data_IF_199921943292
#
_entry.id   IF_199921943292
#
_cell.length_a   1.000
_cell.length_b   1.000
_cell.length_c   1.000
_cell.angle_alpha   90.00
_cell.angle_beta   90.00
_cell.angle_gamma   90.00
#
_symmetry.space_group_name_H-M   'P 1'
#
loop_
_entity.id
_entity.type
_entity.pdbx_description
1 polymer ?
#
# COMPACT_ATOMS: atom_id res chain seq x y z
N UNK A 1 5.02 -30.78 -0.33
CA UNK A 1 4.51 -31.05 1.09
C UNK A 1 5.08 -29.31 1.81
N UNK A 2 6.09 -28.90 1.63
CA UNK A 2 6.19 -27.55 2.35
C UNK A 2 5.54 -26.36 1.49
N UNK A 3 5.58 -26.79 0.18
CA UNK A 3 5.01 -25.59 -0.46
C UNK A 3 3.84 -25.47 -0.45
N UNK A 4 2.42 -26.29 -0.03
CA UNK A 4 1.31 -26.22 0.07
C UNK A 4 0.80 -26.33 1.41
N UNK A 5 1.93 -26.19 2.85
CA UNK A 5 1.51 -25.59 4.09
C UNK A 5 1.86 -23.86 3.81
N UNK A 6 2.80 -23.58 3.08
CA UNK A 6 3.16 -22.20 2.91
C UNK A 6 2.16 -21.68 2.20
N UNK A 7 1.24 -22.14 1.12
CA UNK A 7 0.33 -21.50 0.63
C UNK A 7 -1.02 -21.37 1.15
N UNK A 8 -1.66 -22.54 2.29
CA UNK A 8 -2.42 -22.50 3.19
C UNK A 8 -2.23 -21.44 3.74
N UNK A 9 -0.99 -21.51 4.51
CA UNK A 9 -0.73 -19.89 5.66
C UNK A 9 -0.77 -18.47 5.36
N UNK A 10 -0.18 -18.57 3.80
CA UNK A 10 -0.64 -17.16 2.83
C UNK A 10 -2.33 -16.65 2.95
N UNK A 11 -3.21 -17.80 2.98
CA UNK A 11 -4.37 -17.69 3.29
C UNK A 11 -4.71 -16.97 4.45
N UNK A 12 -4.66 -17.75 5.45
CA UNK A 12 -5.08 -17.62 6.34
C UNK A 12 -4.32 -16.31 7.84
N UNK A 13 -3.31 -15.93 7.23
CA UNK A 13 -2.85 -15.11 7.96
C UNK A 13 -3.39 -13.64 7.33
N UNK A 14 -2.62 -12.69 8.76
CA UNK A 14 -3.66 -11.08 8.24
C UNK A 14 -2.03 -10.44 7.35
N UNK A 15 -2.19 -9.47 6.77
CA UNK A 15 -0.55 -8.81 6.12
C UNK A 15 0.05 -8.39 6.55
N UNK A 16 -0.04 -8.17 8.22
CA UNK A 16 0.96 -7.83 8.94
C UNK A 16 1.56 -8.54 9.23
N UNK A 17 1.28 -9.80 9.46
CA UNK A 17 2.18 -10.81 9.84
C UNK A 17 2.98 -11.54 8.95
N UNK A 18 2.61 -11.32 7.04
CA UNK A 18 3.37 -11.53 6.06
C UNK A 18 4.49 -10.84 5.74
N UNK A 19 4.13 -9.44 6.29
CA UNK A 19 5.17 -8.38 5.92
C UNK A 19 6.47 -8.70 6.70
N UNK A 20 5.85 -9.05 8.16
CA UNK A 20 6.33 -9.63 9.66
C UNK A 20 7.52 -10.43 9.01
N UNK A 21 7.10 -11.13 8.40
CA UNK A 21 8.18 -12.86 7.99
C UNK A 21 9.15 -11.99 6.73
N UNK A 22 8.22 -11.38 5.87
CA UNK A 22 9.17 -10.55 4.68
C UNK A 22 10.57 -10.01 5.24
N UNK A 23 10.02 -8.89 6.04
CA UNK A 23 11.13 -8.05 6.54
C UNK A 23 12.05 -8.98 7.11
N UNK A 24 12.06 -10.27 7.94
CA UNK A 24 12.77 -11.02 8.45
C UNK A 24 13.81 -11.52 7.66
N UNK A 25 13.53 -12.00 6.71
CA UNK A 25 14.18 -12.89 5.43
C UNK A 25 15.03 -11.00 4.57
N UNK A 26 14.84 -9.93 4.89
CA UNK A 26 15.24 -8.91 3.80
C UNK A 26 16.56 -8.85 4.03
N UNK A 27 17.36 -9.32 5.52
CA UNK A 27 18.77 -8.79 5.46
C UNK A 27 19.53 -9.70 4.79
N UNK A 28 19.44 -10.94 4.61
CA UNK A 28 19.75 -12.13 4.45
C UNK A 28 19.35 -12.36 2.59
N UNK A 29 19.94 -11.32 1.96
CA UNK A 29 19.67 -11.22 0.29
C UNK A 29 19.49 -12.72 -0.54
N UNK A 30 20.62 -13.68 -0.09
CA UNK A 30 20.83 -15.07 -0.83
C UNK A 30 19.30 -15.85 0.01
N UNK A 31 19.01 -15.79 1.48
CA UNK A 31 17.92 -16.38 2.09
C UNK A 31 16.37 -16.09 0.99
N UNK A 32 16.39 -14.43 1.61
CA UNK A 32 15.20 -13.86 0.56
C UNK A 32 14.79 -14.80 -0.95
N UNK A 33 16.20 -14.37 -1.90
CA UNK A 33 16.00 -14.99 -3.27
C UNK A 33 15.78 -16.49 -3.08
N UNK A 34 16.43 -17.18 -2.10
CA UNK A 34 15.99 -18.82 -1.92
C UNK A 34 14.89 -19.50 -2.38
N UNK A 35 14.13 -18.57 -0.92
CA UNK A 35 12.61 -18.25 -0.61
C UNK A 35 11.82 -18.05 -1.19
N UNK A 36 11.92 -16.75 -1.91
CA UNK A 36 11.00 -15.88 -3.40
C UNK A 36 10.54 -16.94 -4.23
N UNK A 37 12.22 -17.25 -5.09
CA UNK A 37 12.25 -17.80 -5.74
C UNK A 37 11.50 -19.11 -6.07
N UNK A 38 10.88 -19.75 -4.98
CA UNK A 38 10.31 -20.88 -4.65
C UNK A 38 8.73 -20.71 -4.61
N UNK A 39 8.58 -19.37 -3.86
CA UNK A 39 6.87 -19.40 -3.73
C UNK A 39 6.37 -18.98 -5.63
N UNK A 40 5.57 -19.28 -5.55
CA UNK A 40 4.10 -19.32 -6.98
C UNK A 40 3.89 -18.03 -7.27
N UNK A 41 3.95 -17.30 -8.01
CA UNK A 41 3.61 -16.08 -8.62
C UNK A 41 1.64 -15.79 -8.26
N UNK A 42 1.52 -16.90 -8.27
CA UNK A 42 -0.44 -16.94 -7.48
C UNK A 42 -0.53 -16.01 -6.01
N UNK A 43 0.71 -16.69 -5.75
CA UNK A 43 0.59 -16.72 -3.68
C UNK A 43 1.00 -14.77 -3.45
N UNK A 44 2.21 -14.39 -4.04
CA UNK A 44 2.61 -12.76 -4.53
C UNK A 44 1.14 -11.96 -4.76
N UNK A 45 0.44 -12.76 -5.89
CA UNK A 45 -0.93 -11.94 -6.18
C UNK A 45 -2.19 -11.99 -4.98
N UNK A 46 -2.35 -13.04 -4.71
CA UNK A 46 -3.25 -12.99 -3.72
C UNK A 46 -2.98 -12.34 -2.37
N UNK A 47 -1.57 -12.42 -2.22
CA UNK A 47 -1.00 -11.75 -1.18
C UNK A 47 -1.23 -10.00 -1.15
N UNK A 48 -0.75 -9.45 -2.63
CA UNK A 48 -0.57 -8.26 -2.78
C UNK A 48 -2.55 -7.45 -3.27
N UNK A 49 -3.23 -8.06 -3.41
CA UNK A 49 -4.73 -8.00 -3.54
C UNK A 49 -5.23 -7.81 -1.92
N UNK A 50 -5.04 -8.71 -1.30
CA UNK A 50 -5.57 -8.25 -0.04
C UNK A 50 -4.82 -7.10 1.34
N UNK A 51 -3.42 -7.37 0.65
CA UNK A 51 -2.21 -5.72 1.62
C UNK A 51 -3.11 -4.52 0.65
N UNK A 52 -3.37 -4.37 -0.43
CA UNK A 52 -3.96 -3.32 -1.09
C UNK A 52 -5.12 -3.32 -0.65
N UNK A 53 -6.00 -4.36 -0.62
CA UNK A 53 -7.58 -3.46 0.24
C UNK A 53 -7.43 -3.54 1.86
N UNK A 54 -6.62 -4.10 2.23
CA UNK A 54 -5.62 -4.11 3.84
C UNK A 54 -5.86 -2.30 3.99
N UNK A 55 -4.58 -1.78 3.17
CA UNK A 55 -3.84 -0.64 3.23
C UNK A 55 -5.06 0.28 2.74
N UNK A 56 -5.76 0.12 1.70
CA UNK A 56 -6.55 1.04 1.41
C UNK A 56 -8.08 1.09 2.56
N UNK A 57 -8.49 0.54 3.13
CA UNK A 57 -9.25 0.45 4.38
C UNK A 57 -9.11 1.57 5.23
N UNK A 58 -7.58 1.69 5.94
CA UNK A 58 -7.14 2.05 6.51
C UNK A 58 -6.65 3.33 6.41
N UNK A 59 -5.82 3.38 4.70
CA UNK A 59 -5.76 4.81 4.86
C UNK A 59 -7.24 5.84 4.51
N UNK A 60 -8.50 5.04 3.53
CA UNK A 60 -9.10 5.93 3.75
C UNK A 60 -10.15 6.73 5.17
N UNK A 61 -9.70 5.82 5.99
CA UNK A 61 -10.23 6.33 7.47
C UNK A 61 -8.89 6.97 8.24
N UNK A 62 -7.53 7.05 7.65
CA UNK A 62 -6.98 7.64 8.71
C UNK A 62 -5.89 8.49 8.21
N UNK A 63 -5.88 9.12 6.97
CA UNK A 63 -5.29 10.13 6.15
C UNK A 63 -6.33 11.05 5.37
N UNK A 64 -5.89 12.33 6.30
CA UNK A 64 -7.25 13.35 5.75
C UNK A 64 -7.14 13.68 4.50
N UNK A 65 -6.11 13.55 3.18
CA UNK A 65 -5.82 14.21 2.15
C UNK A 65 -6.46 12.87 1.06
N UNK A 66 -6.31 11.63 1.62
CA UNK A 66 -6.93 10.60 1.26
C UNK A 66 -8.45 10.43 1.82
N UNK A 67 -8.79 10.46 2.14
CA UNK A 67 -10.64 11.23 2.49
C UNK A 67 -11.16 11.69 2.03
N UNK A 68 -10.28 13.11 1.67
CA UNK A 68 -11.17 13.83 0.46
C UNK A 68 -11.38 13.73 -0.72
N UNK A 69 -10.01 13.45 -0.97
CA UNK A 69 -9.82 13.05 -2.37
C UNK A 69 -10.75 11.87 -2.76
N UNK A 70 -11.28 11.24 -1.84
CA UNK A 70 -12.36 9.64 -2.48
C UNK A 70 -13.74 10.29 -2.22
N UNK A 71 -14.09 11.26 -1.39
CA UNK A 71 -15.14 12.35 -1.20
C UNK A 71 -15.67 12.70 -2.24
N UNK A 72 -14.36 13.67 -2.85
CA UNK A 72 -14.52 14.12 -4.09
C UNK A 72 -14.53 13.82 -5.27
N UNK A 73 -14.15 12.36 -5.56
CA UNK A 73 -14.34 11.64 -6.01
C UNK A 73 -15.45 10.66 -6.25
N UNK A 74 -16.65 11.33 -5.46
CA UNK A 74 -17.79 10.26 -4.88
C UNK A 74 -17.52 8.65 -4.87
N UNK A 75 -16.62 8.18 -3.87
CA UNK A 75 -16.24 7.03 -3.84
C UNK A 75 -16.75 6.65 -2.33
N UNK A 76 -17.45 6.29 -1.65
CA UNK A 76 -17.58 5.60 -0.28
C UNK A 76 -16.78 4.06 -0.47
N UNK A 77 -16.14 4.55 0.43
CA UNK A 77 -14.77 3.38 0.93
C UNK A 77 -15.74 1.85 1.46
N UNK A 78 -16.97 2.11 2.13
CA UNK A 78 -17.59 1.02 2.28
C UNK A 78 -18.00 -0.08 0.83
N UNK A 79 -18.34 0.73 0.36
CA UNK A 79 -18.74 -0.17 -1.23
C UNK A 79 -17.44 -0.89 -2.02
N UNK A 80 -16.22 -0.59 -1.37
CA UNK A 80 -15.04 -1.42 -1.79
C UNK A 80 -15.13 -2.52 -1.39
N UNK A 81 -15.22 -3.57 -1.72
CA UNK A 81 -15.61 -4.99 -1.06
C UNK A 81 -14.22 -6.21 -1.18
N UNK A 82 -14.08 -6.22 -2.10
CA UNK A 82 -12.87 -6.91 -2.65
C UNK A 82 -11.86 -6.31 -3.91
N UNK A 83 -10.88 -6.53 -4.64
CA UNK A 83 -9.99 -6.12 -5.48
C UNK A 83 -10.32 -5.80 -6.54
N UNK A 84 -11.50 -6.20 -7.28
CA UNK A 84 -11.84 -6.12 -8.36
C UNK A 84 -12.84 -4.76 -8.21
N UNK A 85 -13.14 -4.42 -7.14
CA UNK A 85 -13.75 -3.19 -6.95
C UNK A 85 -13.17 -1.92 -6.70
N UNK A 86 -12.01 -2.34 -6.37
CA UNK A 86 -10.83 -1.12 -5.90
C UNK A 86 -9.94 -0.99 -7.27
N UNK A 87 -10.13 -1.89 -8.21
CA UNK A 87 -9.58 -1.84 -9.47
C UNK A 87 -10.23 -1.34 -9.86
N UNK A 88 -11.46 -0.98 -10.30
CA UNK A 88 -12.84 -0.55 -11.03
C UNK A 88 -13.50 0.69 -10.56
N UNK A 89 -13.25 1.09 -9.40
CA UNK A 89 -14.09 2.15 -8.68
C UNK A 89 -12.59 3.17 -8.39
N UNK A 90 -12.02 3.04 -7.72
CA UNK A 90 -10.80 3.95 -6.64
C UNK A 90 -10.06 4.46 -7.96
N UNK A 91 -10.03 5.58 -8.11
CA UNK A 91 -9.53 6.68 -8.83
C UNK A 91 -8.18 6.59 -8.53
N UNK A 92 -7.47 6.92 -9.80
CA UNK A 92 -5.75 6.72 -9.62
C UNK A 92 -5.13 7.86 -8.38
N UNK A 93 -4.52 8.06 -7.94
CA UNK A 93 -3.68 9.36 -7.62
C UNK A 93 -2.81 9.64 -8.39
N UNK A 94 -2.09 10.94 -9.00
CA UNK A 94 -0.71 11.48 -9.59
C UNK A 94 -0.57 12.66 -8.87
N UNK A 95 0.49 13.37 -9.33
CA UNK A 95 1.13 14.67 -9.28
C UNK A 95 -0.19 16.08 -8.50
N UNK A 96 -1.21 15.73 -9.96
CA UNK A 96 -1.64 17.27 -9.77
C UNK A 96 -2.95 16.76 -8.97
N UNK A 97 -3.95 15.56 -9.07
CA UNK A 97 -4.95 15.78 -8.10
C UNK A 97 -4.88 14.95 -6.73
N UNK A 98 -3.69 15.10 -6.39
CA UNK A 98 -3.25 14.42 -4.98
C UNK A 98 -1.95 15.40 -4.42
N UNK A 99 -0.80 15.07 -4.98
CA UNK A 99 0.45 15.35 -4.65
C UNK A 99 0.81 16.80 -3.90
N UNK A 100 0.31 17.40 -4.88
CA UNK A 100 0.10 19.21 -5.12
C UNK A 100 -0.92 19.34 -4.53
N UNK A 101 -2.45 18.68 -4.69
CA UNK A 101 -3.61 18.95 -3.95
C UNK A 101 -3.56 19.11 -2.68
N UNK A 102 -2.86 18.63 -2.38
CA UNK A 102 -2.89 18.65 -0.28
C UNK A 102 -1.72 18.41 0.46
N UNK A 103 -1.13 18.98 1.27
CA UNK A 103 -0.16 19.39 1.92
C UNK A 103 0.15 18.16 2.43
N UNK A 104 1.47 17.98 2.71
CA UNK A 104 2.42 17.02 3.10
C UNK A 104 1.95 16.29 4.46
N UNK A 105 1.87 16.92 5.51
CA UNK A 105 1.44 16.29 6.34
C UNK A 105 -0.68 15.66 6.32
N UNK A 106 -1.62 16.39 5.71
CA UNK A 106 -2.37 15.87 5.67
C UNK A 106 -2.71 14.29 4.80
N UNK A 107 -1.50 14.60 3.57
CA UNK A 107 -1.11 12.86 3.05
C UNK A 107 -0.27 12.16 4.41
N UNK A 108 -0.33 12.14 5.42
CA UNK A 108 0.11 11.36 6.42
C UNK A 108 -1.09 10.95 7.45
N UNK A 109 -0.77 9.73 8.01
CA UNK A 109 -1.54 9.30 9.01
C UNK A 109 -1.75 10.18 10.31
N UNK A 110 -3.48 10.45 10.13
CA UNK A 110 -3.70 11.44 11.17
C UNK A 110 -3.44 12.87 10.90
N UNK A 111 -2.61 13.15 9.29
CA UNK A 111 -2.84 15.01 9.17
C UNK A 111 -1.61 15.04 10.29
N UNK A 112 -0.35 14.19 10.51
CA UNK A 112 0.90 14.23 10.92
C UNK A 112 1.47 13.96 10.85
N UNK A 113 3.22 14.61 10.85
CA UNK A 113 4.22 13.72 10.78
C UNK A 113 4.83 13.11 11.74
N UNK A 114 5.46 11.43 11.40
CA UNK A 114 5.74 11.04 12.09
C UNK A 114 6.86 11.24 13.15
N UNK A 115 7.27 10.44 14.57
CA UNK A 115 8.31 11.48 14.74
C UNK A 115 9.66 10.77 14.14
N UNK A 116 10.00 10.29 13.55
CA UNK A 116 11.22 9.90 12.70
C UNK A 116 10.73 10.14 11.29
N UNK A 117 11.12 10.68 10.45
CA UNK A 117 10.57 11.11 8.92
C UNK A 117 12.44 10.75 8.12
N UNK A 118 11.95 10.55 6.95
CA UNK A 118 12.64 10.95 5.97
C UNK A 118 12.29 11.57 4.65
N UNK A 119 12.63 12.60 3.62
CA UNK A 119 12.19 13.25 2.59
C UNK A 119 12.86 13.29 1.91
N UNK A 120 11.75 12.65 0.36
CA UNK A 120 12.57 12.50 -0.57
C UNK A 120 12.25 14.02 -1.62
N UNK A 121 12.68 14.23 -2.20
CA UNK A 121 12.49 15.15 -3.23
C UNK A 121 12.93 14.86 -4.36
N UNK A 122 11.58 15.32 -5.40
CA UNK A 122 11.90 15.05 -6.92
C UNK A 122 11.59 16.36 -7.94
N UNK A 123 12.57 16.41 -8.53
CA UNK A 123 12.54 17.98 -9.15
C UNK A 123 11.66 18.60 -9.87
N UNK A 124 11.13 17.53 -10.14
CA UNK A 124 9.99 17.51 -11.14
C UNK A 124 9.96 18.28 -12.66
N UNK A 125 9.20 18.27 -13.59
CA UNK A 125 9.68 18.69 -14.86
C UNK A 125 8.92 20.20 -14.77
N UNK A 126 8.18 20.43 -14.09
CA UNK A 126 7.26 21.91 -13.98
C UNK A 126 7.93 22.45 -12.97
N UNK A 127 9.45 22.83 -12.88
CA UNK A 127 9.26 23.83 -11.88
C UNK A 127 9.57 23.59 -10.44
N UNK A 128 8.17 23.20 -10.17
CA UNK A 128 7.85 22.76 -8.79
C UNK A 128 8.31 21.15 -8.78
N UNK A 129 9.19 21.02 -7.30
CA UNK A 129 9.68 19.94 -7.05
C UNK A 129 8.26 18.96 -6.26
N UNK A 130 8.47 18.21 -5.65
CA UNK A 130 7.43 17.19 -5.09
C UNK A 130 7.99 16.67 -4.07
N UNK A 131 7.60 16.70 -2.58
CA UNK A 131 8.14 16.01 -1.31
C UNK A 131 7.10 14.50 -1.50
N UNK A 132 7.93 13.43 -1.95
CA UNK A 132 7.50 12.20 -1.84
C UNK A 132 7.10 12.04 0.10
#
# INVERSE_FOLDING_TARGET
>A
MLNFLISVLYHILPPGVMDFLGNASLPKSDLAFKTYEKIRPSVFEYYSAKKALYMFRKVALKVPAYRRFLEQNNIDPGKIKNIDDFNRLVPQTNKNNYVRSYSLAERCINGQFPEKISLEESSGTSGESAFW
#
